data_IF_567405618389
#
_entry.id   IF_567405618389
#
_cell.length_a   1.000
_cell.length_b   1.000
_cell.length_c   1.000
_cell.angle_alpha   90.00
_cell.angle_beta   90.00
_cell.angle_gamma   90.00
#
_symmetry.space_group_name_H-M   'P 1'
#
loop_
_entity.id
_entity.type
_entity.pdbx_description
1 polymer ?
#
# COMPACT_ATOMS: atom_id res chain seq x y z
N UNK A 1 -34.58 -53.81 7.69
CA UNK A 1 -35.18 -52.39 7.19
C UNK A 1 -34.79 -51.85 8.15
N UNK A 2 -34.21 -50.57 8.02
CA UNK A 2 -33.84 -49.83 8.41
C UNK A 2 -35.09 -48.36 8.39
N UNK A 3 -35.75 -48.85 9.56
CA UNK A 3 -37.18 -47.77 9.40
C UNK A 3 -36.70 -46.35 9.94
N UNK A 4 -36.47 -45.45 9.11
CA UNK A 4 -36.44 -44.19 9.32
C UNK A 4 -37.13 -43.70 9.83
N UNK A 5 -37.54 -42.93 10.68
CA UNK A 5 -38.69 -42.12 11.40
C UNK A 5 -38.87 -40.67 10.49
N UNK A 6 -39.99 -40.37 10.40
CA UNK A 6 -40.89 -39.93 9.67
C UNK A 6 -40.00 -38.18 9.54
N UNK A 7 -39.40 -37.45 10.63
CA UNK A 7 -39.16 -36.32 11.48
C UNK A 7 -37.81 -36.24 10.58
N UNK A 8 -37.11 -37.43 10.28
CA UNK A 8 -35.75 -37.73 10.03
C UNK A 8 -35.68 -37.36 8.94
N UNK A 9 -36.51 -38.30 7.99
CA UNK A 9 -36.76 -37.73 6.40
C UNK A 9 -36.52 -36.30 6.31
N UNK A 10 -37.56 -35.97 6.61
CA UNK A 10 -38.29 -34.35 6.29
C UNK A 10 -36.98 -33.52 6.68
N UNK A 11 -36.31 -33.73 7.96
CA UNK A 11 -34.99 -32.81 8.03
C UNK A 11 -34.09 -32.71 7.46
N UNK A 12 -33.59 -34.26 6.68
CA UNK A 12 -32.63 -34.71 5.39
C UNK A 12 -33.12 -33.63 4.42
N UNK A 13 -34.12 -34.13 3.83
CA UNK A 13 -34.75 -33.58 2.51
C UNK A 13 -34.40 -31.89 2.83
N UNK A 14 -34.82 -31.26 4.00
CA UNK A 14 -34.97 -29.90 3.82
C UNK A 14 -33.43 -29.45 4.29
N UNK A 15 -32.57 -30.03 4.65
CA UNK A 15 -31.29 -29.92 4.46
C UNK A 15 -30.37 -29.91 3.30
N UNK A 16 -31.16 -30.57 2.74
CA UNK A 16 -30.21 -31.11 1.41
C UNK A 16 -30.90 -29.80 0.14
N UNK A 17 -32.52 -29.68 0.30
CA UNK A 17 -32.75 -28.42 -0.27
C UNK A 17 -32.18 -27.38 0.10
N UNK A 18 -31.64 -27.05 1.49
CA UNK A 18 -30.87 -25.46 1.82
C UNK A 18 -29.79 -25.57 1.11
N UNK A 19 -29.19 -26.99 1.32
CA UNK A 19 -27.52 -26.73 0.95
C UNK A 19 -27.74 -26.61 -1.37
N UNK A 20 -28.68 -27.13 -1.62
CA UNK A 20 -28.98 -26.77 -3.05
C UNK A 20 -29.54 -25.54 -3.37
N UNK A 21 -30.35 -24.76 -2.67
CA UNK A 21 -30.12 -23.13 -2.54
C UNK A 21 -29.83 -22.16 -2.26
N UNK A 22 -28.61 -22.60 -1.18
CA UNK A 22 -26.83 -22.27 -1.32
C UNK A 22 -26.04 -22.27 -2.02
N UNK A 23 -26.22 -23.89 -2.87
CA UNK A 23 -25.35 -23.92 -4.44
C UNK A 23 -25.73 -22.82 -5.62
N UNK A 24 -26.83 -22.59 -5.55
CA UNK A 24 -27.50 -22.22 -6.94
C UNK A 24 -26.87 -21.00 -7.32
N UNK A 25 -26.35 -20.21 -6.95
CA UNK A 25 -25.65 -19.03 -7.39
C UNK A 25 -24.20 -19.68 -8.20
N UNK A 26 -23.82 -20.34 -7.99
CA UNK A 26 -22.25 -21.29 -8.62
C UNK A 26 -22.97 -22.10 -10.04
N UNK A 27 -24.11 -22.52 -10.18
CA UNK A 27 -25.08 -22.78 -11.39
C UNK A 27 -25.42 -21.36 -12.78
N UNK A 28 -25.16 -20.39 -11.93
CA UNK A 28 -25.26 -19.56 -12.58
C UNK A 28 -24.43 -18.52 -12.51
N UNK A 29 -23.02 -18.98 -12.76
CA UNK A 29 -22.16 -17.83 -11.83
C UNK A 29 -21.89 -16.39 -13.12
N UNK A 30 -21.87 -16.70 -13.81
CA UNK A 30 -22.08 -15.85 -14.77
C UNK A 30 -22.67 -14.12 -14.80
N UNK A 31 -24.46 -14.83 -14.34
CA UNK A 31 -25.11 -14.02 -14.21
C UNK A 31 -24.83 -13.03 -12.93
N UNK A 32 -24.65 -14.25 -11.96
CA UNK A 32 -24.31 -13.34 -10.58
C UNK A 32 -23.26 -12.68 -10.41
N UNK A 33 -21.88 -13.14 -10.99
CA UNK A 33 -20.77 -12.41 -11.38
C UNK A 33 -21.11 -11.07 -11.39
N UNK A 34 -21.42 -10.99 -12.64
CA UNK A 34 -22.05 -9.15 -13.40
C UNK A 34 -22.65 -8.65 -12.06
N UNK A 35 -24.18 -9.27 -11.59
CA UNK A 35 -24.53 -8.44 -10.78
C UNK A 35 -23.74 -7.92 -9.87
N UNK A 36 -22.89 -9.09 -8.76
CA UNK A 36 -22.32 -8.52 -7.88
C UNK A 36 -21.20 -7.21 -8.15
N UNK A 37 -20.55 -7.60 -9.55
CA UNK A 37 -19.40 -6.86 -9.80
C UNK A 37 -20.17 -5.02 -10.00
N UNK A 38 -21.43 -5.63 -10.96
CA UNK A 38 -22.25 -4.19 -10.82
C UNK A 38 -22.79 -3.46 -9.34
N UNK A 39 -23.07 -4.64 -8.89
CA UNK A 39 -23.26 -3.74 -7.07
C UNK A 39 -22.08 -3.04 -6.21
N UNK A 40 -20.53 -3.57 -6.34
CA UNK A 40 -19.29 -3.29 -6.22
C UNK A 40 -19.12 -2.00 -6.65
N UNK A 41 -19.43 -1.76 -8.08
CA UNK A 41 -19.22 -0.34 -8.88
C UNK A 41 -20.08 0.40 -9.16
N UNK A 42 -21.54 0.12 -8.70
CA UNK A 42 -22.39 1.57 -7.90
C UNK A 42 -21.55 2.13 -6.55
N UNK A 43 -21.50 1.22 -5.62
CA UNK A 43 -21.22 2.00 -4.75
C UNK A 43 -19.86 2.42 -4.26
N UNK A 44 -19.24 2.82 -5.59
CA UNK A 44 -17.67 3.36 -5.34
C UNK A 44 -18.06 4.58 -6.45
N UNK A 45 -18.58 4.38 -7.97
CA UNK A 45 -18.32 5.35 -8.54
C UNK A 45 -19.88 5.78 -9.18
N UNK A 46 -20.95 5.58 -8.18
CA UNK A 46 -22.37 5.74 -8.14
C UNK A 46 -23.09 5.16 -9.62
N UNK A 47 -24.38 5.27 -9.77
CA UNK A 47 -25.54 4.22 -10.65
C UNK A 47 -25.45 5.31 -11.89
N UNK A 48 -25.32 3.77 -12.50
CA UNK A 48 -25.29 4.14 -14.61
C UNK A 48 -25.96 3.48 -14.81
N UNK A 49 -27.17 3.83 -15.94
CA UNK A 49 -28.06 2.88 -16.28
C UNK A 49 -27.83 1.27 -17.05
N UNK A 50 -26.73 0.97 -17.46
CA UNK A 50 -25.99 -0.14 -17.60
C UNK A 50 -25.55 -1.01 -16.15
N UNK A 51 -24.89 -0.15 -14.94
CA UNK A 51 -25.04 -0.65 -13.99
C UNK A 51 -26.20 -1.39 -13.36
N UNK A 52 -27.58 -0.53 -13.61
CA UNK A 52 -28.84 -0.76 -13.14
C UNK A 52 -28.98 -2.07 -14.13
N UNK A 53 -28.87 -1.93 -14.80
CA UNK A 53 -29.28 -3.48 -16.26
C UNK A 53 -28.40 -4.51 -15.82
N UNK A 54 -27.24 -4.40 -15.51
CA UNK A 54 -25.98 -5.91 -14.73
C UNK A 54 -26.94 -5.76 -13.35
N UNK A 55 -26.86 -5.03 -12.35
CA UNK A 55 -27.72 -5.31 -11.36
C UNK A 55 -29.14 -6.24 -11.22
N UNK A 56 -29.56 -5.67 -12.26
CA UNK A 56 -31.08 -6.89 -11.89
C UNK A 56 -31.18 -7.95 -12.42
N UNK A 57 -29.77 -8.69 -13.24
CA UNK A 57 -30.08 -10.25 -13.84
C UNK A 57 -29.92 -10.97 -12.73
N UNK A 58 -30.02 -10.24 -11.40
CA UNK A 58 -30.06 -11.56 -10.40
C UNK A 58 -30.84 -10.77 -9.11
N UNK A 59 -31.66 -12.05 -8.76
CA UNK A 59 -32.28 -11.15 -7.53
C UNK A 59 -31.87 -11.37 -6.28
N UNK A 60 -31.94 -9.75 -5.51
CA UNK A 60 -31.40 -9.11 -4.73
C UNK A 60 -32.14 -10.20 -3.11
N UNK A 61 -33.06 -11.16 -3.25
CA UNK A 61 -33.56 -12.16 -2.17
C UNK A 61 -32.61 -13.29 -2.56
N UNK A 62 -32.30 -13.90 -3.59
CA UNK A 62 -31.35 -14.90 -3.56
C UNK A 62 -30.09 -14.91 -3.07
N UNK A 63 -29.00 -16.04 -2.59
CA UNK A 63 -27.85 -16.28 -2.64
C UNK A 63 -27.02 -15.65 -3.41
N UNK A 64 -26.07 -14.68 -3.10
CA UNK A 64 -25.14 -14.00 -4.23
C UNK A 64 -23.52 -14.74 -3.92
N UNK A 65 -23.22 -15.60 -2.70
CA UNK A 65 -22.04 -15.96 -2.50
C UNK A 65 -21.81 -17.07 -3.66
N UNK A 66 -20.43 -16.44 -4.85
CA UNK A 66 -19.73 -17.56 -5.56
C UNK A 66 -18.77 -18.00 -5.02
N UNK A 67 -18.64 -19.19 -5.62
CA UNK A 67 -17.12 -19.65 -5.01
C UNK A 67 -15.78 -18.95 -5.71
N UNK A 68 -14.87 -18.66 -5.12
CA UNK A 68 -13.86 -18.37 -4.98
C UNK A 68 -12.84 -18.89 -7.00
N UNK A 69 -13.54 -18.61 -7.47
CA UNK A 69 -12.66 -19.38 -8.48
C UNK A 69 -11.44 -18.90 -8.18
N UNK A 70 -10.03 -19.82 -8.92
CA UNK A 70 -8.81 -19.10 -8.99
C UNK A 70 -8.58 -18.23 -10.09
N UNK A 71 -7.43 -17.88 -10.23
CA UNK A 71 -6.79 -16.85 -11.47
C UNK A 71 -6.66 -18.29 -12.64
N UNK A 72 -6.74 -19.27 -12.64
CA UNK A 72 -6.37 -19.96 -13.70
C UNK A 72 -7.76 -20.50 -14.43
N UNK A 73 -9.05 -20.31 -13.75
CA UNK A 73 -10.48 -20.66 -14.12
C UNK A 73 -11.14 -19.27 -14.38
N UNK A 74 -10.81 -18.25 -14.19
CA UNK A 74 -11.60 -16.63 -14.14
C UNK A 74 -11.14 -15.95 -15.57
N UNK A 75 -9.62 -16.35 -15.93
CA UNK A 75 -9.06 -15.82 -16.86
C UNK A 75 -8.83 -14.38 -16.22
N UNK A 76 -7.44 -13.90 -16.81
CA UNK A 76 -6.88 -12.70 -15.71
C UNK A 76 -5.03 -12.84 -15.87
N UNK A 77 -4.21 -11.70 -15.36
CA UNK A 77 -2.58 -11.96 -15.24
C UNK A 77 -2.68 -11.28 -13.73
N UNK A 78 -1.69 -12.27 -13.16
CA UNK A 78 -1.22 -12.14 -12.06
C UNK A 78 0.15 -11.52 -12.23
N UNK A 79 0.28 -9.87 -11.90
CA UNK A 79 1.44 -9.47 -12.06
C UNK A 79 1.81 -9.34 -10.78
N UNK A 80 3.70 -10.00 -10.51
CA UNK A 80 4.22 -9.59 -9.12
C UNK A 80 5.18 -8.44 -9.56
N UNK A 81 4.91 -6.99 -9.38
CA UNK A 81 6.12 -6.06 -9.31
C UNK A 81 7.05 -5.94 -8.01
N UNK A 82 7.72 -5.98 -8.00
CA UNK A 82 8.94 -5.32 -6.78
C UNK A 82 9.33 -3.98 -7.48
N UNK A 83 9.40 -3.32 -6.06
CA UNK A 83 9.86 -1.54 -6.07
C UNK A 83 10.92 -1.76 -5.32
N UNK A 84 12.25 -1.49 -5.94
CA UNK A 84 13.72 -0.74 -5.41
C UNK A 84 13.21 0.65 -4.67
N UNK A 85 13.15 0.53 -3.23
CA UNK A 85 12.94 1.53 -2.36
C UNK A 85 14.24 2.07 -2.10
N UNK A 86 15.75 1.70 -2.01
CA UNK A 86 16.91 1.76 -1.75
C UNK A 86 17.19 3.16 -2.62
N UNK A 87 16.59 3.02 -3.85
CA UNK A 87 17.63 4.12 -4.51
C UNK A 87 16.88 5.49 -4.75
N UNK A 88 15.66 5.34 -3.72
CA UNK A 88 14.16 6.32 -3.50
C UNK A 88 14.95 7.24 -2.28
N UNK A 89 15.66 6.14 -1.48
CA UNK A 89 16.30 6.45 -0.17
C UNK A 89 17.46 7.30 -0.37
N UNK A 90 18.35 6.68 -1.53
CA UNK A 90 19.89 7.19 -1.83
C UNK A 90 19.44 8.72 -2.52
N UNK A 91 18.32 8.88 -3.40
CA UNK A 91 17.94 10.16 -4.15
C UNK A 91 17.54 10.69 -3.15
N UNK A 92 16.56 10.74 -2.01
CA UNK A 92 15.88 11.30 -0.55
C UNK A 92 17.10 12.03 0.22
N UNK A 93 18.20 11.57 0.13
CA UNK A 93 19.56 11.97 0.81
C UNK A 93 20.55 12.42 0.07
N UNK A 94 20.53 12.20 -1.01
CA UNK A 94 21.09 13.48 -2.41
C UNK A 94 20.24 14.75 -2.51
N UNK A 95 18.61 14.68 -2.19
CA UNK A 95 18.28 15.73 -2.46
C UNK A 95 18.22 16.76 -1.32
N UNK A 96 18.88 16.14 -0.21
CA UNK A 96 18.34 16.81 1.27
C UNK A 96 20.39 17.39 1.53
N UNK A 97 21.31 17.29 0.34
CA UNK A 97 22.79 17.86 0.71
C UNK A 97 22.50 19.35 0.44
N UNK A 98 21.77 19.74 -0.40
CA UNK A 98 22.12 21.34 -0.55
C UNK A 98 21.63 22.22 0.74
N UNK A 99 20.28 21.54 1.16
CA UNK A 99 19.69 22.12 2.52
C UNK A 99 20.52 22.03 3.56
N UNK A 100 21.17 21.02 3.99
CA UNK A 100 22.60 20.70 4.94
C UNK A 100 23.75 21.61 4.66
N UNK A 101 24.14 21.42 3.39
CA UNK A 101 25.07 22.35 3.08
C UNK A 101 25.06 23.71 3.60
N UNK A 102 23.99 24.32 2.99
CA UNK A 102 23.55 25.70 3.25
C UNK A 102 23.37 26.28 4.45
N UNK A 103 22.49 25.23 5.76
CA UNK A 103 22.41 25.02 6.56
C UNK A 103 24.21 25.53 7.26
N UNK A 104 24.86 24.74 7.52
CA UNK A 104 26.35 24.48 7.70
C UNK A 104 27.58 25.59 7.79
N UNK A 105 26.87 26.11 6.36
CA UNK A 105 27.95 27.44 5.93
C UNK A 105 28.53 28.48 6.80
N UNK A 106 26.86 28.65 7.33
CA UNK A 106 27.62 29.79 8.05
C UNK A 106 28.16 29.34 9.61
N UNK A 107 28.15 28.42 9.90
CA UNK A 107 28.99 28.17 11.09
C UNK A 107 30.21 27.54 10.28
N UNK A 108 30.66 27.05 9.97
CA UNK A 108 32.08 25.69 9.21
C UNK A 108 32.02 25.85 7.93
N UNK A 109 33.14 25.90 7.14
CA UNK A 109 33.10 24.61 5.80
C UNK A 109 32.67 23.45 5.89
N UNK A 110 32.26 22.72 5.03
CA UNK A 110 31.72 21.72 5.12
C UNK A 110 32.27 20.83 3.70
N UNK A 111 32.43 19.21 4.17
CA UNK A 111 32.54 18.49 2.74
C UNK A 111 31.80 17.21 3.17
N UNK A 112 31.14 16.91 1.63
CA UNK A 112 30.43 15.48 1.73
C UNK A 112 31.29 14.37 1.58
N UNK A 113 31.17 13.41 2.59
CA UNK A 113 32.41 12.12 2.30
C UNK A 113 31.37 11.01 1.88
N UNK A 114 32.10 10.07 1.04
CA UNK A 114 31.54 8.91 0.79
C UNK A 114 30.46 8.69 2.15
N UNK A 115 29.19 7.86 1.55
CA UNK A 115 28.34 7.62 2.86
C UNK A 115 27.89 5.55 1.62
N UNK A 116 26.86 4.76 2.96
CA UNK A 116 25.89 3.87 2.43
C UNK A 116 25.10 4.08 1.94
N UNK A 117 24.22 3.88 1.05
CA UNK A 117 22.90 4.02 0.37
C UNK A 117 21.40 4.27 1.57
N UNK A 118 21.71 5.52 1.36
CA UNK A 118 20.33 5.47 2.31
C UNK A 118 21.07 6.65 3.59
N UNK A 119 21.95 7.28 3.53
CA UNK A 119 22.89 8.05 4.60
C UNK A 119 23.52 8.99 3.77
N UNK A 120 23.38 10.16 4.61
CA UNK A 120 24.24 11.51 3.86
C UNK A 120 25.18 12.00 5.21
N UNK A 121 26.95 11.96 4.95
CA UNK A 121 27.95 12.19 5.59
C UNK A 121 28.30 13.34 5.34
N UNK A 122 28.56 14.08 6.45
CA UNK A 122 29.43 15.37 5.97
C UNK A 122 30.20 15.70 7.26
N UNK A 123 31.37 16.12 6.57
CA UNK A 123 32.87 16.64 7.57
C UNK A 123 32.74 17.31 7.49
N UNK A 124 33.08 18.24 8.98
CA UNK A 124 32.97 19.41 9.27
C UNK A 124 34.78 19.94 9.53
N UNK A 125 35.45 21.01 9.61
CA UNK A 125 36.77 21.23 9.01
C UNK A 125 36.87 21.38 10.66
N UNK A 126 36.38 21.83 11.81
CA UNK A 126 36.55 22.27 13.12
C UNK A 126 35.34 21.58 14.02
N UNK A 127 36.06 21.23 14.39
CA UNK A 127 35.06 20.03 15.65
C UNK A 127 34.58 20.71 16.83
N UNK A 128 35.49 21.85 17.41
CA UNK A 128 34.87 22.95 18.15
C UNK A 128 33.10 23.17 18.05
N UNK A 129 32.88 23.38 16.60
CA UNK A 129 31.39 23.87 16.59
C UNK A 129 30.29 22.90 16.23
N UNK A 130 30.98 21.44 16.30
CA UNK A 130 30.31 19.68 16.61
C UNK A 130 29.01 20.29 16.87
N UNK A 131 28.02 20.92 18.46
CA UNK A 131 27.38 21.23 19.19
C UNK A 131 26.59 21.58 18.03
N UNK A 132 26.83 22.63 17.66
CA UNK A 132 26.02 23.58 16.65
C UNK A 132 25.73 23.43 15.82
N UNK A 133 26.93 23.09 14.84
CA UNK A 133 26.51 22.00 13.57
C UNK A 133 25.02 21.21 13.56
N UNK A 134 25.22 20.14 14.26
CA UNK A 134 24.48 19.10 15.04
C UNK A 134 23.06 19.98 15.29
N UNK A 135 23.01 20.89 15.94
CA UNK A 135 21.75 21.43 16.01
C UNK A 135 21.15 22.15 14.93
N UNK A 136 22.18 23.16 14.12
CA UNK A 136 21.58 23.62 12.94
C UNK A 136 21.12 22.14 11.71
N UNK A 137 21.69 20.80 11.87
CA UNK A 137 21.14 20.03 11.49
C UNK A 137 19.85 19.21 11.64
N UNK A 138 19.54 19.12 12.59
CA UNK A 138 18.48 18.59 13.37
C UNK A 138 17.36 19.92 13.16
N UNK A 139 17.70 21.20 12.78
CA UNK A 139 16.23 21.82 13.23
C UNK A 139 15.81 22.09 11.42
N UNK A 140 16.35 20.85 10.04
CA UNK A 140 15.94 20.84 8.97
C UNK A 140 14.85 19.58 9.27
N UNK A 141 14.81 18.90 10.43
CA UNK A 141 14.14 17.61 10.63
C UNK A 141 12.48 18.10 10.17
N UNK A 142 11.95 17.59 9.94
CA UNK A 142 10.60 17.64 9.49
C UNK A 142 8.99 16.61 10.04
N UNK A 143 8.44 17.02 10.24
CA UNK A 143 7.68 15.71 11.34
C UNK A 143 7.12 14.76 10.24
N UNK A 144 7.27 13.92 10.77
CA UNK A 144 6.23 12.75 9.44
C UNK A 144 5.21 12.75 9.62
N UNK A 145 4.00 12.78 8.98
CA UNK A 145 2.69 12.61 8.51
C UNK A 145 2.21 11.20 9.13
N UNK A 146 2.22 10.51 9.86
CA UNK A 146 1.98 8.84 9.76
C UNK A 146 0.53 8.96 10.28
N UNK A 147 0.04 7.90 9.63
CA UNK A 147 -1.73 7.81 9.99
C UNK A 147 -1.67 7.61 11.92
N UNK A 148 -0.57 7.07 12.40
CA UNK A 148 -0.64 6.81 14.17
C UNK A 148 -0.08 8.04 14.63
N UNK A 149 0.15 9.18 14.08
CA UNK A 149 -0.12 10.65 14.59
C UNK A 149 0.96 10.99 15.37
N UNK A 150 2.16 10.30 15.93
CA UNK A 150 3.06 10.42 16.21
C UNK A 150 4.72 11.60 16.41
N UNK A 151 4.45 12.07 15.61
CA UNK A 151 5.17 13.33 14.81
C UNK A 151 6.51 12.79 15.18
N UNK A 152 7.22 11.99 14.75
CA UNK A 152 8.37 11.49 14.66
C UNK A 152 9.05 12.30 13.31
N UNK A 153 10.34 12.68 13.82
CA UNK A 153 11.23 13.32 12.35
C UNK A 153 11.74 12.63 11.56
N UNK A 154 11.56 12.97 10.31
CA UNK A 154 11.94 12.50 8.91
C UNK A 154 13.42 11.49 9.16
N UNK A 155 14.24 12.92 10.15
CA UNK A 155 15.72 12.41 9.92
C UNK A 155 16.37 12.27 11.03
N UNK A 156 17.76 11.55 11.34
CA UNK A 156 18.40 11.09 12.45
C UNK A 156 19.31 11.75 12.16
N UNK A 157 20.09 12.48 13.04
CA UNK A 157 21.79 13.22 12.83
C UNK A 157 22.17 12.92 14.24
N UNK A 158 23.29 12.52 14.02
CA UNK A 158 23.93 11.50 14.82
C UNK A 158 25.93 12.30 14.71
N UNK A 159 26.50 12.67 15.08
CA UNK A 159 27.78 13.65 14.93
C UNK A 159 28.76 11.99 15.56
N UNK A 160 29.98 12.39 15.20
CA UNK A 160 31.15 11.49 15.56
C UNK A 160 32.42 11.84 14.77
N UNK A 161 33.70 11.91 15.47
CA UNK A 161 34.91 11.92 15.26
C UNK A 161 34.83 13.22 13.10
N UNK A 162 34.41 14.20 13.90
CA UNK A 162 34.00 15.72 12.96
C UNK A 162 33.27 15.24 11.58
N UNK A 163 32.42 14.40 11.93
CA UNK A 163 31.20 13.36 10.60
C UNK A 163 30.19 13.24 11.39
N UNK A 164 29.42 14.58 10.54
CA UNK A 164 27.72 14.40 11.09
C UNK A 164 27.13 13.25 9.96
N UNK A 165 26.03 12.68 10.69
CA UNK A 165 26.24 11.66 10.08
C UNK A 165 24.07 11.15 10.02
N UNK A 166 23.82 11.69 8.94
CA UNK A 166 21.97 11.97 8.35
C UNK A 166 21.67 10.86 8.03
N UNK A 167 20.25 9.63 8.75
CA UNK A 167 19.55 8.94 8.15
C UNK A 167 18.48 8.91 7.96
N UNK A 168 17.37 8.80 7.44
CA UNK A 168 15.87 8.73 7.38
C UNK A 168 15.73 7.76 8.86
N UNK A 169 14.90 8.27 9.65
CA UNK A 169 14.08 7.61 10.78
C UNK A 169 13.13 6.06 9.98
N UNK A 170 12.93 5.35 11.06
CA UNK A 170 12.11 4.19 10.48
C UNK A 170 10.47 4.49 9.82
N UNK A 171 9.90 5.41 10.40
CA UNK A 171 8.61 6.33 10.35
C UNK A 171 9.03 6.60 8.91
N UNK A 172 9.85 7.70 8.61
CA UNK A 172 10.12 7.84 7.40
C UNK A 172 10.49 6.93 5.83
N UNK A 173 10.87 5.80 6.48
CA UNK A 173 11.17 4.80 5.76
C UNK A 173 9.79 4.21 5.34
N UNK A 174 8.89 3.85 6.47
CA UNK A 174 7.50 3.40 6.25
C UNK A 174 7.03 4.53 4.94
N UNK A 175 6.49 5.59 5.36
CA UNK A 175 6.08 6.25 4.94
C UNK A 175 6.70 6.42 3.23
N UNK A 176 7.42 6.39 3.25
CA UNK A 176 8.27 6.88 1.75
C UNK A 176 7.76 5.29 0.81
N UNK A 177 8.06 4.33 1.69
CA UNK A 177 7.73 2.85 0.99
C UNK A 177 5.99 2.81 0.78
N UNK A 178 5.25 3.03 1.57
CA UNK A 178 4.00 3.14 1.59
C UNK A 178 3.64 3.95 0.08
N UNK A 179 3.98 4.97 -0.07
CA UNK A 179 3.86 6.33 -0.88
C UNK A 179 4.15 5.78 -2.17
N UNK A 180 5.74 4.99 -1.94
CA UNK A 180 6.69 4.55 -3.19
C UNK A 180 5.48 3.27 -3.95
N UNK A 181 4.63 2.71 -3.22
CA UNK A 181 4.16 1.68 -3.47
C UNK A 181 3.12 2.02 -4.16
N UNK A 182 2.13 2.95 -3.60
CA UNK A 182 0.68 2.95 -4.07
C UNK A 182 0.87 4.12 -5.18
N UNK A 183 2.35 4.36 -5.83
CA UNK A 183 2.69 5.59 -7.18
C UNK A 183 2.86 4.64 -7.86
N UNK A 184 3.32 3.56 -7.40
CA UNK A 184 3.88 2.46 -8.66
C UNK A 184 2.75 1.47 -8.93
N UNK A 185 1.77 1.75 -8.38
CA UNK A 185 0.16 0.57 -8.35
C UNK A 185 -0.43 1.74 -9.39
N UNK A 186 -0.45 2.70 -9.12
CA UNK A 186 -0.91 3.61 -9.63
C UNK A 186 -0.74 3.98 -11.07
N UNK A 187 0.39 4.04 -11.46
CA UNK A 187 1.34 4.16 -12.98
C UNK A 187 0.89 2.37 -13.21
N UNK A 188 0.72 1.20 -12.71
CA UNK A 188 0.71 0.30 -13.18
C UNK A 188 -0.58 0.01 -13.65
N UNK A 189 -1.92 -0.13 -13.08
CA UNK A 189 -3.11 0.01 -13.53
C UNK A 189 -3.53 0.85 -14.42
N UNK A 190 -3.03 2.68 -14.48
CA UNK A 190 -2.84 3.51 -15.65
C UNK A 190 -2.41 2.59 -17.16
N UNK A 191 -1.32 2.23 -16.84
CA UNK A 191 -0.67 2.02 -18.41
C UNK A 191 -1.42 0.56 -18.65
N UNK A 192 -2.15 -0.43 -17.70
CA UNK A 192 -2.77 -1.42 -17.69
C UNK A 192 -3.94 -0.98 -18.35
N UNK A 193 -4.46 -0.38 -18.11
CA UNK A 193 -5.98 0.43 -18.65
C UNK A 193 -5.71 1.42 -19.72
N UNK A 194 -4.73 1.33 -20.74
CA UNK A 194 -4.66 2.35 -21.25
C UNK A 194 -4.32 0.97 -22.51
N UNK A 195 -3.38 0.14 -22.51
CA UNK A 195 -3.31 -1.03 -23.42
C UNK A 195 -4.36 -2.12 -23.35
N UNK A 196 -5.57 -1.79 -22.15
CA UNK A 196 -6.75 -2.78 -22.49
C UNK A 196 -8.01 -2.26 -23.30
#
# INVERSE_FOLDING_TARGET
MLQIDLWKRVLIILTCAAGLWLALPNAFYGPVEQHNDAVKAINVAGSTPELEAQKALWPEWMPERLVNLGLDLRGGAHLLAEVNVEDVYANRMEAAWPEVRDALRSITPVRRVDAPIGELRVRINDGSVMAQALEATRALARPVQSLTGTGQNDIVVNGANDIITITLTDAEKQATDERTMQQSLEIIRRRIDEVG
#
